data_IF_987802804291
#
_entry.id   IF_987802804291
#
_cell.length_a   1.000
_cell.length_b   1.000
_cell.length_c   1.000
_cell.angle_alpha   90.00
_cell.angle_beta   90.00
_cell.angle_gamma   90.00
#
_symmetry.space_group_name_H-M   'P 1'
#
loop_
_entity.id
_entity.type
_entity.pdbx_description
1 polymer ?
#
# COMPACT_ATOMS: atom_id res chain seq x y z
N UNK A 1 -19.36 0.03 -12.68
CA UNK A 1 -18.50 0.66 -11.80
C UNK A 1 -17.38 1.06 -12.66
N UNK A 2 -17.30 2.75 -12.78
CA UNK A 2 -16.07 3.21 -13.83
C UNK A 2 -15.01 2.51 -13.83
N UNK A 3 -13.48 2.14 -14.12
CA UNK A 3 -12.24 1.73 -13.80
C UNK A 3 -11.68 3.01 -14.47
N UNK A 4 -10.56 2.96 -13.38
CA UNK A 4 -9.59 4.44 -13.63
C UNK A 4 -9.03 3.90 -14.84
N UNK A 5 -8.76 4.66 -16.20
CA UNK A 5 -7.64 4.03 -17.41
C UNK A 5 -6.37 4.17 -16.59
N UNK A 6 -5.63 3.24 -16.95
CA UNK A 6 -4.40 2.72 -16.51
C UNK A 6 -3.21 4.04 -16.83
N UNK A 7 -3.34 4.71 -17.51
CA UNK A 7 -2.18 6.07 -17.81
C UNK A 7 -2.58 7.03 -16.87
N UNK A 8 -3.90 7.30 -16.78
CA UNK A 8 -4.21 8.45 -15.81
C UNK A 8 -3.98 7.71 -13.97
N UNK A 9 -3.92 6.50 -13.76
CA UNK A 9 -3.70 6.42 -12.60
C UNK A 9 -2.25 6.15 -12.39
N UNK A 10 -1.68 6.12 -13.29
CA UNK A 10 -0.08 6.11 -13.38
C UNK A 10 0.23 7.43 -13.02
N UNK A 11 0.13 8.50 -14.21
CA UNK A 11 0.31 9.59 -13.99
C UNK A 11 0.04 10.38 -12.60
N UNK A 12 -0.81 10.23 -12.36
CA UNK A 12 -1.32 10.83 -11.04
C UNK A 12 -0.29 9.79 -9.67
N UNK A 13 0.20 8.57 -9.53
CA UNK A 13 1.09 7.93 -8.81
C UNK A 13 2.48 9.25 -9.11
N UNK A 14 3.17 9.19 -10.45
CA UNK A 14 4.11 9.62 -10.44
C UNK A 14 4.54 11.15 -9.68
N UNK A 15 3.14 11.99 -10.00
CA UNK A 15 3.01 13.46 -9.40
C UNK A 15 2.96 13.44 -8.18
N UNK A 16 2.77 12.02 -7.69
CA UNK A 16 2.24 11.75 -5.78
C UNK A 16 0.60 11.56 -5.33
N UNK A 17 -0.25 12.08 -6.31
CA UNK A 17 -1.40 11.72 -6.07
C UNK A 17 -2.04 10.12 -6.43
N UNK A 18 -2.98 10.11 -5.48
CA UNK A 18 -3.86 8.83 -5.40
C UNK A 18 -5.13 8.95 -5.40
N UNK A 19 -6.04 7.59 -6.21
CA UNK A 19 -7.10 7.66 -5.38
C UNK A 19 -7.53 6.98 -4.56
N UNK A 20 -8.58 7.69 -3.99
CA UNK A 20 -9.20 7.26 -2.70
C UNK A 20 -11.14 7.45 -2.63
N UNK A 21 -11.91 6.48 -1.88
CA UNK A 21 -12.89 6.38 -2.48
C UNK A 21 -13.45 7.04 -0.69
N UNK A 22 -14.49 7.89 -1.02
CA UNK A 22 -14.92 9.00 0.23
C UNK A 22 -16.30 9.00 -0.08
N UNK A 23 -17.31 8.52 0.73
CA UNK A 23 -18.47 8.54 0.49
C UNK A 23 -19.59 7.89 -0.79
N UNK A 24 -18.59 7.23 -1.35
CA UNK A 24 -18.88 5.93 -2.59
C UNK A 24 -18.40 6.88 -3.92
N UNK A 25 -17.53 7.81 -3.90
CA UNK A 25 -17.11 8.61 -4.85
C UNK A 25 -15.72 8.58 -5.33
N UNK A 26 -15.04 8.60 -6.16
CA UNK A 26 -13.04 8.24 -6.42
C UNK A 26 -12.92 9.90 -6.30
N UNK A 27 -11.85 10.52 -5.05
CA UNK A 27 -11.52 11.52 -5.50
C UNK A 27 -10.17 11.13 -5.34
N UNK A 28 -8.85 12.73 -5.66
CA UNK A 28 -7.54 12.52 -6.21
C UNK A 28 -7.17 13.18 -4.71
N UNK A 29 -6.22 12.54 -4.36
CA UNK A 29 -5.88 13.53 -2.73
C UNK A 29 -3.92 13.68 -3.07
N UNK A 30 -3.42 14.62 -2.53
CA UNK A 30 -2.40 15.01 -2.68
C UNK A 30 -2.27 15.57 -1.27
N UNK A 31 -2.00 14.84 -0.04
CA UNK A 31 -1.74 15.33 1.57
C UNK A 31 -0.32 16.37 1.37
N UNK A 32 -0.51 17.35 2.18
CA UNK A 32 0.65 18.24 2.41
C UNK A 32 1.56 17.33 3.36
N UNK A 33 1.22 16.39 4.16
CA UNK A 33 2.34 15.91 5.22
C UNK A 33 1.68 14.00 4.74
N UNK A 34 2.52 13.72 4.01
CA UNK A 34 2.30 12.13 3.28
C UNK A 34 3.15 11.60 4.74
N UNK A 35 2.75 10.55 4.81
CA UNK A 35 2.57 8.94 5.63
C UNK A 35 3.91 8.43 4.72
N UNK A 36 4.98 8.95 4.83
CA UNK A 36 6.03 7.57 4.72
C UNK A 36 6.60 6.78 5.55
N UNK A 37 7.13 5.75 5.25
CA UNK A 37 7.40 4.05 6.11
C UNK A 37 9.27 4.29 5.59
N UNK A 38 10.22 4.56 6.46
CA UNK A 38 10.95 3.83 6.07
C UNK A 38 11.71 2.39 5.99
N UNK A 39 12.37 1.91 5.01
CA UNK A 39 12.40 0.36 4.77
C UNK A 39 13.74 0.11 5.04
N UNK A 40 14.58 0.80 5.71
CA UNK A 40 15.45 0.86 6.01
C UNK A 40 16.17 0.42 7.48
N UNK A 41 17.31 0.34 7.99
CA UNK A 41 17.73 0.24 9.60
C UNK A 41 16.21 1.04 10.53
N UNK A 42 15.51 1.84 10.28
CA UNK A 42 14.89 2.25 10.94
C UNK A 42 13.46 1.92 10.78
N UNK A 43 13.66 0.55 10.43
CA UNK A 43 12.02 0.05 10.67
C UNK A 43 11.87 -0.54 11.88
N UNK A 44 11.31 0.06 12.72
CA UNK A 44 10.83 -1.15 13.68
C UNK A 44 10.32 -2.54 13.93
N UNK A 45 10.82 -3.43 14.37
CA UNK A 45 10.21 -4.83 14.22
C UNK A 45 9.99 -4.52 15.83
N UNK A 46 8.88 -4.75 15.95
CA UNK A 46 8.52 -5.29 17.86
C UNK A 46 9.46 -5.97 18.20
N UNK A 47 9.43 -6.70 19.34
CA UNK A 47 10.09 -8.11 19.91
C UNK A 47 9.15 -8.89 19.85
N UNK A 48 7.87 -8.62 19.76
CA UNK A 48 6.43 -9.55 19.74
C UNK A 48 6.72 -10.35 18.58
N UNK A 49 6.42 -9.84 17.49
CA UNK A 49 6.33 -9.82 15.72
C UNK A 49 7.87 -10.63 15.74
N UNK A 50 9.09 -10.47 16.23
CA UNK A 50 10.00 -10.97 15.81
C UNK A 50 10.38 -12.30 16.70
N UNK A 51 9.36 -12.44 17.59
CA UNK A 51 9.05 -13.97 18.36
C UNK A 51 8.01 -14.36 17.41
N UNK A 52 7.00 -14.20 16.78
CA UNK A 52 6.02 -14.55 15.52
C UNK A 52 6.69 -15.16 14.27
N UNK A 53 7.62 -14.02 13.75
CA UNK A 53 8.31 -14.46 12.52
C UNK A 53 9.38 -15.69 12.60
N UNK A 54 9.82 -15.99 13.99
CA UNK A 54 11.02 -17.08 13.59
C UNK A 54 9.93 -18.29 14.01
N UNK A 55 8.80 -18.45 14.05
CA UNK A 55 8.06 -19.64 13.92
C UNK A 55 7.18 -19.92 12.65
N UNK A 56 7.68 -19.23 11.45
CA UNK A 56 7.53 -19.61 10.20
C UNK A 56 6.30 -19.65 9.75
N UNK A 57 5.23 -19.29 11.19
CA UNK A 57 3.59 -20.32 10.45
C UNK A 57 2.80 -19.63 9.31
N UNK A 58 3.31 -18.88 8.51
CA UNK A 58 3.10 -18.43 7.02
C UNK A 58 4.25 -18.26 6.11
N UNK A 59 3.23 -18.82 5.06
CA UNK A 59 4.25 -18.73 3.70
C UNK A 59 4.09 -17.56 2.83
N UNK A 60 4.93 -17.18 2.35
CA UNK A 60 4.94 -15.54 2.51
C UNK A 60 5.32 -15.70 0.63
N UNK A 61 4.35 -15.38 -0.16
CA UNK A 61 4.06 -15.36 -1.95
C UNK A 61 4.31 -13.76 -2.49
N UNK A 62 4.30 -13.82 -3.34
CA UNK A 62 4.26 -12.21 -4.21
C UNK A 62 4.02 -12.78 -5.59
N UNK A 63 2.92 -11.99 -5.94
CA UNK A 63 1.84 -12.02 -6.96
C UNK A 63 1.36 -13.07 -7.11
N UNK A 64 1.25 -14.03 -6.23
CA UNK A 64 -0.05 -15.39 -6.97
C UNK A 64 -0.91 -15.40 -6.61
N UNK A 65 -1.99 -14.30 -6.03
CA UNK A 65 -3.22 -14.04 -6.49
C UNK A 65 -3.50 -12.59 -6.26
N UNK A 66 -3.40 -12.00 -6.71
CA UNK A 66 -3.78 -10.87 -6.64
C UNK A 66 -4.90 -9.98 -7.08
N UNK A 67 -6.06 -10.44 -7.16
CA UNK A 67 -7.74 -10.40 -7.24
C UNK A 67 -8.58 -10.66 -5.77
N UNK A 68 -7.21 -11.85 -5.27
CA UNK A 68 -8.08 -12.24 -3.41
C UNK A 68 -7.44 -11.25 -2.51
N UNK A 69 -6.49 -10.68 -2.65
CA UNK A 69 -6.09 -10.00 -1.79
C UNK A 69 -6.42 -8.35 -1.72
#
# INVERSE_FOLDING_TARGET
MECIPPHILLGAYTEGVFPMAEEGEIHWFSPLMRGVMPIDDRFHVPRGLKKSLRKKAFDIRMNTAFPEV
#
